data_IF_289790304363
#
_entry.id   IF_289790304363
#
_cell.length_a   1.000
_cell.length_b   1.000
_cell.length_c   1.000
_cell.angle_alpha   90.00
_cell.angle_beta   90.00
_cell.angle_gamma   90.00
#
_symmetry.space_group_name_H-M   'P 1'
#
loop_
_entity.id
_entity.type
_entity.pdbx_description
1 polymer ?
#
# COMPACT_ATOMS: atom_id res chain seq x y z
N UNK A 1 25.87 -21.02 17.35
CA UNK A 1 25.51 -19.49 17.47
C UNK A 1 24.46 -19.68 16.00
N UNK A 2 23.60 -18.32 16.34
CA UNK A 2 22.21 -18.61 15.82
C UNK A 2 22.41 -17.84 14.61
N UNK A 3 21.76 -18.89 13.57
CA UNK A 3 21.19 -18.63 12.36
C UNK A 3 19.73 -18.15 12.87
N UNK A 4 19.37 -16.81 12.81
CA UNK A 4 17.94 -16.25 13.28
C UNK A 4 17.07 -16.98 11.94
N UNK A 5 16.25 -17.62 11.90
CA UNK A 5 15.60 -17.84 10.88
C UNK A 5 14.72 -16.64 10.39
N UNK A 6 15.11 -16.14 9.20
CA UNK A 6 14.36 -15.24 8.52
C UNK A 6 13.20 -15.40 8.34
N UNK A 7 12.03 -15.31 8.75
CA UNK A 7 10.81 -15.57 8.75
C UNK A 7 10.98 -14.71 7.33
N UNK A 8 10.25 -15.66 6.06
CA UNK A 8 10.09 -14.70 4.84
C UNK A 8 9.10 -13.88 4.45
N UNK A 9 9.82 -12.58 4.88
CA UNK A 9 8.68 -11.43 4.93
C UNK A 9 8.29 -11.18 3.82
N UNK A 10 7.06 -11.73 3.40
CA UNK A 10 6.47 -11.87 2.21
C UNK A 10 6.05 -9.95 1.95
N UNK A 11 6.65 -9.56 0.97
CA UNK A 11 6.37 -7.88 0.39
C UNK A 11 5.23 -8.02 -0.33
N UNK A 12 4.31 -7.39 -0.38
CA UNK A 12 3.09 -7.48 -1.65
C UNK A 12 3.36 -6.38 -2.10
N UNK A 13 3.45 -6.28 -3.81
CA UNK A 13 2.82 -5.41 -3.68
C UNK A 13 1.17 -5.01 -4.45
N UNK A 14 0.57 -3.48 -3.92
CA UNK A 14 -0.46 -3.70 -3.94
C UNK A 14 -0.75 -2.29 -5.08
N UNK A 15 -1.27 -2.90 -6.07
CA UNK A 15 -2.35 -1.91 -7.19
C UNK A 15 -3.93 -1.52 -6.87
N UNK A 16 -4.03 -0.59 -7.03
CA UNK A 16 -5.69 0.24 -6.93
C UNK A 16 -6.37 1.01 -7.89
N UNK A 17 -6.77 -0.25 -8.33
CA UNK A 17 -7.70 0.18 -9.75
C UNK A 17 -8.91 0.81 -9.61
N UNK A 18 -9.10 2.19 -9.37
CA UNK A 18 -9.91 3.21 -8.81
C UNK A 18 -9.63 3.55 -7.39
N UNK A 19 -10.31 4.86 -7.01
CA UNK A 19 -9.72 5.31 -6.06
C UNK A 19 -10.96 6.02 -5.17
N UNK A 20 -12.20 5.76 -5.23
CA UNK A 20 -13.32 5.96 -4.65
C UNK A 20 -13.55 5.41 -3.04
N UNK A 21 -14.88 5.66 -2.46
CA UNK A 21 -14.89 5.22 -0.71
C UNK A 21 -14.45 4.46 -0.51
N UNK A 22 -14.95 2.90 -0.98
CA UNK A 22 -14.13 1.46 -0.66
C UNK A 22 -12.63 1.85 -1.00
N UNK A 23 -12.36 1.71 -1.69
CA UNK A 23 -10.89 2.06 -1.99
C UNK A 23 -9.99 2.71 -0.99
N UNK A 24 -10.75 4.19 -0.72
CA UNK A 24 -10.06 5.03 0.58
C UNK A 24 -10.01 4.45 1.84
N UNK A 25 -11.19 3.73 1.83
CA UNK A 25 -11.58 2.97 3.44
C UNK A 25 -10.79 2.09 3.09
N UNK A 26 -10.39 1.33 2.28
CA UNK A 26 -9.23 -0.09 2.49
C UNK A 26 -7.87 0.40 2.17
N UNK A 27 -7.85 1.81 2.09
CA UNK A 27 -6.04 1.71 1.81
C UNK A 27 -6.46 2.59 3.67
N UNK A 28 -6.83 3.29 4.47
CA UNK A 28 -7.00 3.13 5.39
C UNK A 28 -6.63 2.34 6.17
N UNK A 29 -7.48 1.46 6.80
CA UNK A 29 -7.51 -0.13 7.14
C UNK A 29 -6.30 -0.88 6.81
N UNK A 30 -5.78 -0.59 5.58
CA UNK A 30 -4.43 -1.39 5.43
C UNK A 30 -3.34 -0.22 6.06
N UNK A 31 -3.18 0.93 6.51
CA UNK A 31 -2.63 1.53 6.63
C UNK A 31 -2.39 1.72 8.48
N UNK A 32 -3.85 1.65 9.29
CA UNK A 32 -4.09 1.02 10.15
C UNK A 32 -3.63 -0.41 10.22
N UNK A 33 -3.60 -1.22 9.52
CA UNK A 33 -3.00 -2.62 10.07
C UNK A 33 -1.59 -3.13 9.84
N UNK A 34 -1.50 -2.07 8.96
CA UNK A 34 0.53 -1.87 8.36
C UNK A 34 0.80 -3.19 9.53
N UNK A 35 0.97 -2.09 10.79
CA UNK A 35 1.92 -2.76 11.74
C UNK A 35 1.54 -4.01 12.28
N UNK A 36 0.32 -4.67 12.63
CA UNK A 36 -0.26 -5.74 12.90
C UNK A 36 -0.10 -6.55 11.71
N UNK A 37 -0.40 -6.22 10.62
CA UNK A 37 0.04 -7.51 9.94
C UNK A 37 1.37 -7.71 9.40
N UNK A 38 2.66 -6.89 9.99
CA UNK A 38 4.12 -7.37 10.32
C UNK A 38 3.65 -7.56 11.44
N UNK A 39 3.76 -7.61 12.33
CA UNK A 39 3.41 -8.02 13.64
C UNK A 39 3.40 -9.75 13.78
N UNK A 40 1.90 -9.80 13.35
CA UNK A 40 1.06 -10.99 13.90
C UNK A 40 1.68 -11.92 12.37
N UNK A 41 1.45 -11.54 11.17
CA UNK A 41 1.75 -12.26 9.82
C UNK A 41 3.16 -12.23 9.18
N UNK A 42 3.72 -11.61 9.78
CA UNK A 42 4.96 -11.02 9.13
C UNK A 42 4.84 -10.68 7.50
N UNK A 43 4.10 -9.91 7.36
CA UNK A 43 3.39 -10.05 5.92
C UNK A 43 3.67 -7.92 5.96
N UNK A 44 4.42 -7.53 5.00
CA UNK A 44 4.38 -6.60 4.47
C UNK A 44 4.31 -6.05 3.42
N UNK A 45 3.07 -4.56 2.86
CA UNK A 45 2.75 -4.33 1.75
C UNK A 45 2.97 -2.87 1.56
N UNK A 46 3.21 -3.13 0.15
CA UNK A 46 3.58 -1.56 -0.34
C UNK A 46 2.87 -1.29 -1.54
N UNK A 47 1.89 -0.29 -1.56
CA UNK A 47 1.18 -0.01 -2.97
C UNK A 47 2.28 0.71 -3.88
N UNK A 48 1.96 0.17 -5.01
CA UNK A 48 3.07 0.67 -6.29
C UNK A 48 1.93 1.36 -7.47
N UNK A 49 0.78 1.45 -7.55
CA UNK A 49 0.07 1.47 -8.49
C UNK A 49 -1.43 2.47 -7.69
N UNK A 50 -1.36 3.38 -8.13
CA UNK A 50 -2.94 3.98 -7.69
C UNK A 50 -3.61 4.90 -9.18
N UNK A 51 -4.65 3.81 -9.90
CA UNK A 51 -5.73 4.72 -10.72
C UNK A 51 -7.09 5.38 -10.16
N UNK A 52 -7.40 6.20 -10.95
CA UNK A 52 -8.67 6.39 -10.86
C UNK A 52 -9.39 7.09 -12.17
N UNK A 53 -10.24 7.08 -12.30
CA UNK A 53 -10.85 8.11 -13.35
C UNK A 53 -10.83 9.55 -13.91
N UNK A 54 -10.54 10.12 -12.26
CA UNK A 54 -10.63 11.36 -12.66
C UNK A 54 -9.39 12.55 -12.49
N UNK A 55 -8.50 11.31 -11.87
CA UNK A 55 -6.96 11.83 -11.77
C UNK A 55 -5.86 11.35 -12.69
N UNK A 56 -6.35 10.06 -13.43
CA UNK A 56 -5.06 9.20 -14.15
C UNK A 56 -4.75 7.96 -13.19
N UNK A 57 -3.87 7.68 -13.72
CA UNK A 57 -3.17 6.45 -12.70
C UNK A 57 -1.76 7.46 -12.39
N UNK A 58 -1.27 6.97 -10.69
CA UNK A 58 -0.20 6.78 -10.24
C UNK A 58 0.55 5.57 -10.25
N UNK A 59 1.96 5.64 -10.74
CA UNK A 59 2.61 3.93 -10.79
C UNK A 59 4.45 4.57 -10.12
N UNK A 60 4.41 4.10 -8.87
CA UNK A 60 5.62 4.43 -8.31
C UNK A 60 6.41 2.93 -7.84
N UNK A 61 7.15 2.31 -8.61
CA UNK A 61 7.92 1.30 -8.28
C UNK A 61 8.40 1.29 -7.27
N UNK A 62 9.02 2.52 -6.41
CA UNK A 62 9.77 2.71 -5.01
C UNK A 62 8.46 2.72 -4.15
N UNK A 63 7.33 2.50 -4.41
CA UNK A 63 5.98 2.99 -3.35
C UNK A 63 6.06 4.00 -3.35
N UNK A 64 4.44 3.95 -3.38
CA UNK A 64 3.17 4.98 -3.35
C UNK A 64 3.08 5.03 -1.38
N UNK A 65 3.24 6.57 -1.23
CA UNK A 65 2.09 6.99 0.55
C UNK A 65 0.83 7.10 -0.06
N UNK A 66 0.37 5.56 0.22
CA UNK A 66 -1.19 5.81 0.41
C UNK A 66 -1.97 6.68 1.34
N UNK A 67 -1.18 7.74 2.01
CA UNK A 67 -1.66 8.22 3.18
C UNK A 67 -1.90 10.03 2.35
N UNK A 68 -0.36 10.10 1.16
CA UNK A 68 -0.61 11.17 0.64
C UNK A 68 -1.92 11.00 -0.62
N UNK A 69 -1.94 10.01 -1.22
CA UNK A 69 -3.23 9.43 -2.45
C UNK A 69 -4.43 9.58 -1.30
N UNK A 70 -4.67 9.61 -0.05
CA UNK A 70 -5.84 9.58 0.54
C UNK A 70 -6.23 10.92 0.71
N UNK A 71 -5.08 12.08 1.48
CA UNK A 71 -5.56 13.09 1.85
C UNK A 71 -5.26 14.46 0.71
N UNK A 72 -4.14 14.12 -0.29
CA UNK A 72 -3.72 15.22 -1.54
C UNK A 72 -4.37 14.58 -2.66
N UNK A 73 -3.97 13.34 -2.70
CA UNK A 73 -4.46 12.25 -4.43
C UNK A 73 -3.06 12.90 -4.94
N UNK A 74 -3.12 12.40 -6.01
CA UNK A 74 -1.94 13.03 -7.65
C UNK A 74 -2.64 13.56 -8.43
N UNK A 75 -1.73 13.69 -9.10
CA UNK A 75 -1.84 14.39 -11.13
C UNK A 75 -1.06 13.73 -11.37
N UNK A 76 -1.36 12.79 -12.67
CA UNK A 76 -0.73 12.41 -13.58
C UNK A 76 0.31 13.94 -14.22
N UNK A 77 1.29 13.90 -14.14
CA UNK A 77 1.79 15.48 -15.06
C UNK A 77 2.90 14.48 -16.33
#
# INVERSE_FOLDING_TARGET
MGGTGQASRRRWRLGFAGFGNVHRALAWLLLKRREEMARRYGLEFEATLVASRGRGAWVEPGGLDLREALERGWSSS
#
